data_IF_175414054151
#
_entry.id   IF_175414054151
#
_cell.length_a   1.000
_cell.length_b   1.000
_cell.length_c   1.000
_cell.angle_alpha   90.00
_cell.angle_beta   90.00
_cell.angle_gamma   90.00
#
_symmetry.space_group_name_H-M   'P 1'
#
loop_
_entity.id
_entity.type
_entity.pdbx_description
1 polymer ?
#
# COMPACT_ATOMS: atom_id res chain seq x y z
N UNK A 1 -9.75 -14.26 12.87
CA UNK A 1 -9.17 -14.70 11.19
C UNK A 1 -10.10 -13.07 10.45
N UNK A 2 -8.95 -12.38 9.38
CA UNK A 2 -8.95 -11.14 8.94
C UNK A 2 -9.50 -11.83 7.17
N UNK A 3 -10.51 -11.13 7.13
CA UNK A 3 -11.08 -11.72 5.60
C UNK A 3 -9.91 -10.21 4.53
N UNK A 4 -9.78 -11.00 3.45
CA UNK A 4 -9.22 -10.00 2.98
C UNK A 4 -10.53 -9.12 1.77
N UNK A 5 -10.08 -7.51 2.20
CA UNK A 5 -10.99 -6.61 1.30
C UNK A 5 -10.44 -6.03 -0.34
N UNK A 6 -11.03 -6.36 -1.01
CA UNK A 6 -10.68 -6.15 -2.20
C UNK A 6 -10.87 -4.86 -2.60
N UNK A 7 -9.68 -4.22 -3.59
CA UNK A 7 -10.12 -2.65 -3.68
C UNK A 7 -10.13 -2.53 -5.20
N UNK A 8 -11.26 -1.94 -5.76
CA UNK A 8 -11.60 -1.68 -7.46
C UNK A 8 -11.04 -1.03 -7.85
N UNK A 9 -11.23 0.30 -6.79
CA UNK A 9 -10.27 1.60 -7.62
C UNK A 9 -9.62 2.22 -6.39
N UNK A 10 -8.89 3.05 -6.77
CA UNK A 10 -8.02 4.00 -5.85
C UNK A 10 -7.33 5.40 -6.49
N UNK A 11 -7.38 6.36 -5.78
CA UNK A 11 -6.99 7.50 -6.60
C UNK A 11 -5.87 8.39 -5.74
N UNK A 12 -5.11 8.27 -5.92
CA UNK A 12 -3.77 9.39 -4.98
C UNK A 12 -4.28 10.70 -5.22
N UNK A 13 -4.59 11.44 -3.51
CA UNK A 13 -4.72 12.79 -3.14
C UNK A 13 -3.87 13.57 -3.73
N UNK A 14 -2.45 12.87 -3.50
CA UNK A 14 -0.73 13.87 -4.19
C UNK A 14 -0.01 13.19 -4.31
N UNK A 15 0.35 12.81 -5.74
CA UNK A 15 1.15 11.62 -6.36
C UNK A 15 2.60 12.45 -5.34
N UNK A 16 2.79 13.31 -5.66
CA UNK A 16 4.23 13.99 -4.82
C UNK A 16 4.58 13.71 -3.70
N UNK A 17 3.45 13.55 -3.39
CA UNK A 17 3.62 13.72 -1.72
C UNK A 17 4.93 12.38 -1.01
N UNK A 18 5.54 13.19 -0.44
CA UNK A 18 6.70 11.82 0.11
C UNK A 18 6.22 11.70 1.81
N UNK A 19 6.52 10.18 2.02
CA UNK A 19 5.92 9.34 2.93
C UNK A 19 7.32 8.74 3.23
N UNK A 20 7.31 8.51 4.76
CA UNK A 20 8.08 7.55 5.39
C UNK A 20 7.17 6.81 6.32
N UNK A 21 7.50 5.73 5.81
CA UNK A 21 6.61 4.50 6.69
C UNK A 21 7.41 2.89 6.61
N UNK A 22 7.00 2.18 7.40
CA UNK A 22 8.10 0.60 7.87
C UNK A 22 6.37 -0.10 6.48
N UNK A 23 7.14 -1.00 5.92
CA UNK A 23 6.73 -2.07 5.46
C UNK A 23 7.47 -3.16 4.82
N UNK A 24 6.53 -4.36 4.54
CA UNK A 24 7.33 -5.15 4.60
C UNK A 24 6.68 -6.03 3.46
N UNK A 25 7.87 -7.24 2.99
CA UNK A 25 7.48 -7.59 1.05
C UNK A 25 6.77 -8.93 1.53
N UNK A 26 5.64 -9.31 0.97
CA UNK A 26 4.87 -10.45 0.97
C UNK A 26 5.66 -11.93 1.11
N UNK A 27 6.47 -12.15 0.53
CA UNK A 27 7.53 -13.39 0.37
C UNK A 27 8.20 -13.17 1.30
N UNK A 28 9.19 -11.96 1.98
CA UNK A 28 9.91 -12.72 3.41
C UNK A 28 9.55 -12.03 4.54
N UNK A 29 8.31 -11.33 4.52
CA UNK A 29 7.84 -10.97 5.77
C UNK A 29 8.55 -9.85 6.89
N UNK A 30 9.58 -9.22 6.40
CA UNK A 30 10.74 -8.68 7.03
C UNK A 30 10.32 -6.96 6.66
N UNK A 31 10.52 -6.18 7.76
CA UNK A 31 10.53 -5.42 7.49
C UNK A 31 11.20 -4.17 7.65
N UNK A 32 10.98 -3.61 6.62
CA UNK A 32 11.83 -2.20 6.39
C UNK A 32 11.51 -1.20 6.81
N UNK A 33 12.07 -0.18 6.69
CA UNK A 33 11.72 1.83 6.28
C UNK A 33 12.08 1.84 5.08
N UNK A 34 10.90 2.58 4.91
CA UNK A 34 11.49 3.33 3.29
C UNK A 34 10.67 4.74 3.30
N UNK A 35 11.48 5.75 2.83
CA UNK A 35 11.07 6.78 2.31
C UNK A 35 10.66 7.01 1.00
N UNK A 36 9.16 7.58 0.20
CA UNK A 36 9.36 7.33 -1.39
C UNK A 36 8.18 8.19 -1.58
N UNK A 37 8.17 8.82 -2.72
CA UNK A 37 6.63 9.58 -3.34
C UNK A 37 5.84 8.59 -3.43
N UNK A 38 4.99 9.38 -3.32
CA UNK A 38 3.04 8.33 -3.33
C UNK A 38 2.65 7.83 -4.79
N UNK A 39 3.47 8.02 -6.02
CA UNK A 39 3.82 7.94 -7.24
C UNK A 39 4.12 6.66 -7.64
N UNK A 40 5.23 5.93 -6.67
CA UNK A 40 5.83 4.96 -6.76
C UNK A 40 4.25 3.50 -6.18
N UNK A 41 3.23 3.61 -5.74
CA UNK A 41 2.19 2.71 -5.98
C UNK A 41 1.87 2.86 -6.87
N UNK A 42 1.61 1.86 -7.75
CA UNK A 42 1.20 1.68 -9.12
C UNK A 42 -0.15 0.57 -9.05
N UNK A 43 -0.59 0.04 -7.52
CA UNK A 43 -1.85 -0.53 -7.77
C UNK A 43 -2.01 -1.27 -5.78
N UNK A 44 -2.93 -1.02 -5.83
CA UNK A 44 -3.35 -1.53 -4.00
C UNK A 44 -4.10 -2.41 -4.85
N UNK A 45 -4.35 -3.85 -4.03
CA UNK A 45 -4.90 -4.37 -4.10
C UNK A 45 -6.35 -5.09 -3.73
N UNK A 46 -5.52 -5.67 -1.98
CA UNK A 46 -6.41 -5.60 -1.04
C UNK A 46 -6.16 -4.91 0.31
N UNK A 47 -7.26 -5.45 1.34
CA UNK A 47 -6.35 -4.94 2.60
C UNK A 47 -6.67 -5.95 3.23
N UNK A 48 -6.23 -6.84 4.23
CA UNK A 48 -5.81 -7.76 5.08
C UNK A 48 -5.46 -7.46 6.76
N UNK A 49 -6.58 -7.23 7.46
CA UNK A 49 -6.39 -6.54 8.82
C UNK A 49 -6.07 -4.71 8.78
N UNK A 50 -4.81 -4.36 9.24
CA UNK A 50 -4.51 -2.98 9.04
C UNK A 50 -3.47 -2.89 7.93
N UNK A 51 -3.19 -3.88 7.24
CA UNK A 51 -2.32 -3.92 6.13
C UNK A 51 -2.76 -3.71 4.96
N UNK A 52 -2.32 -2.82 4.10
CA UNK A 52 -2.29 -2.76 2.23
C UNK A 52 -1.91 -3.42 1.75
N UNK A 53 -2.00 -4.58 0.76
CA UNK A 53 -1.39 -4.80 -0.12
C UNK A 53 -0.92 -4.03 -1.41
N UNK A 54 -0.07 -3.84 -1.30
CA UNK A 54 0.48 -2.97 -2.88
C UNK A 54 1.27 -3.16 -3.67
N UNK A 55 1.76 -2.55 -4.92
CA UNK A 55 2.25 -3.07 -6.08
C UNK A 55 3.34 -1.76 -5.63
N UNK A 56 4.81 -1.78 -5.76
CA UNK A 56 5.66 -0.40 -5.76
C UNK A 56 6.55 -0.91 -7.17
N UNK A 57 6.80 0.68 -7.92
CA UNK A 57 6.88 0.21 -9.21
C UNK A 57 8.59 -0.25 -9.29
N UNK A 58 9.46 -0.07 -8.69
CA UNK A 58 10.99 -0.65 -8.28
C UNK A 58 10.47 -2.01 -8.08
N UNK A 59 9.50 -2.85 -7.25
CA UNK A 59 9.25 -4.03 -6.51
C UNK A 59 8.49 -4.35 -7.62
N UNK A 60 9.19 -5.77 -7.92
CA UNK A 60 8.07 -7.16 -8.36
C UNK A 60 7.35 -7.82 -7.37
N UNK A 61 7.72 -7.80 -6.32
CA UNK A 61 6.84 -8.65 -5.56
C UNK A 61 5.90 -7.38 -4.77
N UNK A 62 4.78 -7.72 -4.10
CA UNK A 62 3.64 -6.86 -3.18
C UNK A 62 4.70 -6.98 -2.03
N UNK A 63 3.98 -5.22 -1.58
CA UNK A 63 4.63 -5.14 -0.39
C UNK A 63 3.04 -4.66 0.27
N UNK A 64 3.37 -4.99 1.77
CA UNK A 64 2.10 -4.17 2.77
C UNK A 64 2.62 -3.06 3.27
N UNK A 65 1.87 -2.16 3.41
CA UNK A 65 1.59 -0.64 3.96
C UNK A 65 0.88 -0.18 4.89
N UNK A 66 1.57 0.14 6.12
CA UNK A 66 0.23 0.56 6.97
C UNK A 66 -1.11 1.10 6.33
N UNK A 67 -2.12 0.75 6.94
CA UNK A 67 -3.55 1.05 6.79
C UNK A 67 -3.99 2.61 6.81
N UNK A 68 -3.02 3.30 7.73
CA UNK A 68 -3.46 4.64 7.66
C UNK A 68 -2.29 5.31 6.55
N UNK A 69 -1.28 5.12 6.36
CA UNK A 69 -0.74 5.33 4.84
C UNK A 69 -1.52 5.43 3.68
N UNK A 70 -2.28 4.53 3.94
CA UNK A 70 -3.58 4.12 2.59
C UNK A 70 -4.44 4.89 2.52
N UNK A 71 -5.19 5.08 3.53
CA UNK A 71 -6.20 5.73 3.72
C UNK A 71 -6.05 6.93 4.11
N UNK A 72 -4.78 7.85 4.44
CA UNK A 72 -4.63 9.42 4.44
C UNK A 72 -4.50 9.72 2.97
N UNK A 73 -4.25 9.22 1.87
CA UNK A 73 -3.63 9.54 0.90
C UNK A 73 -4.00 8.72 -0.61
N UNK A 74 -4.73 8.19 -0.42
CA UNK A 74 -5.79 7.77 -1.21
C UNK A 74 -7.05 7.91 -1.06
N UNK A 75 -8.13 7.91 -1.81
CA UNK A 75 -9.48 7.35 -2.55
C UNK A 75 -9.66 6.24 -2.90
N UNK A 76 -10.36 5.42 -1.97
CA UNK A 76 -10.68 3.91 -2.28
C UNK A 76 -12.30 3.60 -2.68
N UNK A 77 -11.84 2.26 -3.55
CA UNK A 77 -13.44 2.40 -3.72
C UNK A 77 -13.07 0.65 -3.39
N UNK A 78 -14.58 -0.03 -2.94
CA UNK A 78 -14.04 -1.39 -2.18
C UNK A 78 -15.09 -2.07 -3.25
N UNK A 79 -15.06 -3.38 -3.51
CA UNK A 79 -15.48 -4.41 -4.26
C UNK A 79 -16.97 -4.81 -3.19
#
# INVERSE_FOLDING_TARGET
>A
MFEPVKINKWKCKDPEKIVQTRFFTKDKMEMHEAKFSLDEIISIKERIGDWYFIQFKSFEEESALPKSIIEENFNLSIA
#
